data_IF_772553679607
#
_entry.id   IF_772553679607
#
_cell.length_a   1.000
_cell.length_b   1.000
_cell.length_c   1.000
_cell.angle_alpha   90.00
_cell.angle_beta   90.00
_cell.angle_gamma   90.00
#
_symmetry.space_group_name_H-M   'P 1'
#
loop_
_entity.id
_entity.type
_entity.pdbx_description
1 polymer ?
#
# COMPACT_ATOMS: atom_id res chain seq x y z
N UNK A 1 62.73 -29.04 -6.44
CA UNK A 1 62.02 -28.72 -5.81
C UNK A 1 60.26 -28.16 -6.21
N UNK A 2 60.57 -28.85 -7.42
CA UNK A 2 59.50 -28.62 -8.59
C UNK A 2 58.20 -29.75 -8.19
N UNK A 3 58.54 -30.71 -7.52
CA UNK A 3 57.21 -32.16 -7.81
C UNK A 3 55.93 -32.15 -6.22
N UNK A 4 56.53 -31.61 -5.46
CA UNK A 4 55.96 -31.83 -4.05
C UNK A 4 54.87 -30.59 -3.68
N UNK A 5 54.95 -29.14 -4.29
CA UNK A 5 54.27 -28.77 -4.62
C UNK A 5 52.57 -28.58 -5.09
N UNK A 6 52.30 -29.92 -5.65
CA UNK A 6 51.47 -30.26 -6.61
C UNK A 6 50.09 -31.19 -6.06
N UNK A 7 50.31 -30.89 -4.48
CA UNK A 7 49.33 -32.24 -3.64
C UNK A 7 48.41 -31.67 -2.90
N UNK A 8 48.65 -30.29 -2.60
CA UNK A 8 48.17 -29.34 -1.52
C UNK A 8 46.99 -28.23 -2.00
N UNK A 9 46.49 -28.71 -3.43
CA UNK A 9 45.39 -28.10 -4.16
C UNK A 9 43.93 -28.64 -4.58
N UNK A 10 43.28 -29.23 -3.48
CA UNK A 10 42.15 -30.24 -3.65
C UNK A 10 41.81 -29.65 -2.38
N UNK A 11 40.64 -28.96 -1.91
CA UNK A 11 39.76 -28.35 -1.23
C UNK A 11 40.05 -27.18 -0.25
N UNK A 12 38.44 -26.70 -1.09
CA UNK A 12 37.81 -25.28 -0.57
C UNK A 12 37.35 -25.67 1.28
N UNK A 13 37.59 -24.87 2.63
CA UNK A 13 36.33 -24.26 2.69
C UNK A 13 36.58 -22.48 2.74
N UNK A 14 35.48 -21.85 3.27
CA UNK A 14 35.46 -20.47 3.23
C UNK A 14 35.97 -19.36 4.47
N UNK A 15 36.67 -18.88 4.30
CA UNK A 15 37.20 -18.47 5.24
C UNK A 15 38.57 -17.65 5.45
N UNK A 16 39.17 -16.79 4.52
CA UNK A 16 40.68 -16.54 4.71
C UNK A 16 40.25 -15.04 3.55
N UNK A 17 41.00 -13.92 4.15
CA UNK A 17 41.28 -12.87 3.68
C UNK A 17 41.45 -12.79 2.10
N UNK A 18 40.62 -12.62 1.13
CA UNK A 18 40.53 -11.89 -0.27
C UNK A 18 41.00 -10.39 -0.85
N UNK A 19 42.23 -10.50 -0.46
CA UNK A 19 42.79 -9.11 -0.90
C UNK A 19 43.95 -10.25 -1.63
N UNK A 20 43.81 -10.28 -3.38
CA UNK A 20 45.22 -10.56 -4.40
C UNK A 20 45.74 -9.17 -4.60
N UNK A 21 46.62 -9.07 -4.28
CA UNK A 21 47.59 -8.32 -4.98
C UNK A 21 48.55 -9.12 -5.17
N UNK A 22 48.69 -9.77 -6.06
CA UNK A 22 49.53 -10.90 -7.09
C UNK A 22 50.28 -9.79 -8.39
N UNK A 23 51.41 -9.28 -8.38
CA UNK A 23 52.07 -8.47 -9.79
C UNK A 23 52.27 -9.56 -10.65
N UNK A 24 52.13 -10.72 -10.71
CA UNK A 24 52.12 -11.53 -11.16
C UNK A 24 51.06 -12.18 -12.12
N UNK A 25 49.68 -12.43 -11.44
CA UNK A 25 48.97 -12.27 -12.30
C UNK A 25 47.76 -11.00 -12.44
N UNK A 26 48.53 -9.39 -12.19
CA UNK A 26 48.19 -8.35 -13.39
C UNK A 26 48.95 -8.38 -14.48
N UNK A 27 50.18 -8.77 -14.38
CA UNK A 27 51.03 -9.16 -15.59
C UNK A 27 50.31 -10.37 -16.52
N UNK A 28 49.97 -10.98 -16.16
CA UNK A 28 49.06 -12.43 -16.79
C UNK A 28 47.92 -11.81 -17.01
N UNK A 29 46.75 -11.74 -16.53
CA UNK A 29 45.93 -10.93 -17.00
C UNK A 29 46.10 -9.91 -18.33
N UNK A 30 46.83 -9.11 -17.94
CA UNK A 30 47.47 -7.65 -19.29
C UNK A 30 47.79 -8.47 -20.38
N UNK A 31 48.49 -9.52 -20.39
CA UNK A 31 48.68 -10.78 -21.24
C UNK A 31 48.02 -11.45 -22.03
N UNK A 32 46.75 -11.54 -21.20
CA UNK A 32 45.90 -12.15 -21.71
C UNK A 32 44.63 -11.67 -21.96
N UNK A 33 44.71 -10.39 -21.55
CA UNK A 33 43.63 -9.28 -22.60
C UNK A 33 42.50 -9.44 -21.53
N UNK A 34 42.82 -9.73 -20.23
CA UNK A 34 41.72 -9.43 -19.10
C UNK A 34 42.03 -8.49 -18.27
N UNK A 35 40.78 -7.68 -17.74
CA UNK A 35 41.36 -6.83 -16.95
C UNK A 35 41.29 -7.08 -15.55
N UNK A 36 42.76 -6.78 -14.90
CA UNK A 36 43.06 -7.22 -13.33
C UNK A 36 42.24 -6.82 -12.52
N UNK A 37 41.62 -7.79 -11.60
CA UNK A 37 40.41 -7.67 -10.80
C UNK A 37 41.29 -7.21 -9.63
N UNK A 38 40.87 -6.19 -9.32
CA UNK A 38 41.38 -5.30 -8.40
C UNK A 38 40.13 -4.93 -6.97
N UNK A 39 40.27 -5.64 -5.89
CA UNK A 39 39.60 -5.49 -4.86
C UNK A 39 39.43 -5.06 -3.81
N UNK A 40 39.18 -3.77 -3.36
CA UNK A 40 39.54 -2.77 -2.84
C UNK A 40 38.53 -2.88 -1.65
N UNK A 41 38.33 -3.86 -1.27
CA UNK A 41 37.39 -4.11 -0.19
C UNK A 41 37.54 -4.82 0.66
N UNK A 42 37.72 -4.82 1.98
CA UNK A 42 38.28 -5.54 3.59
C UNK A 42 37.17 -6.68 3.13
N UNK A 43 37.13 -7.98 4.30
CA UNK A 43 36.46 -9.29 4.28
C UNK A 43 35.10 -8.71 4.73
N UNK A 44 34.85 -7.91 5.38
CA UNK A 44 33.27 -7.42 5.90
C UNK A 44 32.87 -6.73 4.80
N UNK A 45 33.26 -6.57 3.52
CA UNK A 45 32.58 -5.78 2.57
C UNK A 45 32.65 -4.41 1.87
N UNK A 46 33.37 -3.79 3.25
CA UNK A 46 33.49 -2.14 3.28
C UNK A 46 35.01 -2.05 2.15
N UNK A 47 34.93 -0.73 1.80
CA UNK A 47 35.58 -0.29 0.91
C UNK A 47 36.95 -0.02 1.84
N UNK A 48 38.11 -0.37 1.77
CA UNK A 48 39.61 0.24 2.13
C UNK A 48 39.80 1.56 2.32
N UNK A 49 39.95 2.02 3.51
CA UNK A 49 40.34 3.81 3.39
C UNK A 49 41.92 3.86 2.32
N UNK A 50 42.25 4.48 1.87
CA UNK A 50 43.66 4.66 1.70
C UNK A 50 45.10 4.65 2.45
N UNK A 51 44.83 4.57 3.63
CA UNK A 51 45.72 4.60 4.56
C UNK A 51 45.85 3.26 4.98
N UNK A 52 44.95 2.47 5.29
CA UNK A 52 44.69 0.74 4.98
C UNK A 52 45.01 0.17 4.16
N UNK A 53 44.86 0.48 3.17
CA UNK A 53 45.18 0.16 1.26
C UNK A 53 46.66 0.03 1.45
N UNK A 54 47.64 1.22 1.70
CA UNK A 54 49.15 1.45 1.48
C UNK A 54 49.94 0.77 2.94
N UNK A 55 49.12 0.30 4.21
CA UNK A 55 49.65 -0.30 4.82
C UNK A 55 49.81 -1.75 5.07
N UNK A 56 48.45 -2.60 3.77
CA UNK A 56 48.57 -3.61 3.03
C UNK A 56 49.56 -3.56 2.02
N UNK A 57 49.62 -2.69 1.09
CA UNK A 57 51.07 -2.48 -0.38
C UNK A 57 51.84 -3.09 1.02
N UNK A 58 52.42 -2.18 1.82
CA UNK A 58 53.75 -2.15 2.24
C UNK A 58 53.68 -3.71 3.22
N UNK A 59 52.86 -4.23 3.75
CA UNK A 59 53.14 -5.52 3.96
C UNK A 59 53.33 -6.30 3.16
N UNK A 60 52.84 -6.18 2.25
CA UNK A 60 52.83 -7.22 0.69
C UNK A 60 54.25 -7.14 0.27
N UNK A 61 55.27 -5.48 -0.04
CA UNK A 61 56.18 -5.44 -0.86
C UNK A 61 56.77 -6.39 0.51
N UNK A 62 57.00 -5.60 2.30
CA UNK A 62 57.77 -6.53 2.66
C UNK A 62 58.34 -8.20 2.60
N UNK A 63 56.96 -8.47 2.06
CA UNK A 63 57.03 -10.34 2.28
C UNK A 63 57.70 -10.90 0.99
N UNK A 64 57.99 -9.94 -0.04
CA UNK A 64 58.76 -10.08 -1.53
C UNK A 64 60.04 -10.15 -1.40
N UNK A 65 60.53 -9.81 -0.34
CA UNK A 65 61.87 -9.40 -0.02
C UNK A 65 62.40 -8.17 -0.94
N UNK A 66 61.82 -7.34 -1.44
CA UNK A 66 62.24 -6.10 -2.43
C UNK A 66 62.54 -4.76 -1.51
N UNK A 67 63.87 -4.47 -0.73
CA UNK A 67 63.99 -3.13 0.16
C UNK A 67 63.82 -2.18 -0.44
N UNK A 68 63.92 -1.97 -2.13
CA UNK A 68 64.37 -0.83 -3.01
C UNK A 68 62.89 -0.29 -3.57
N UNK A 69 61.48 -0.52 -2.89
CA UNK A 69 60.29 0.02 -3.27
C UNK A 69 60.52 1.48 -3.09
N UNK A 70 60.89 1.99 -3.37
CA UNK A 70 61.03 3.72 -2.70
C UNK A 70 59.84 4.51 -4.10
N UNK A 71 58.18 4.43 -2.78
CA UNK A 71 57.56 4.89 -3.58
C UNK A 71 57.49 6.41 -3.30
N UNK A 72 57.06 7.16 -3.96
CA UNK A 72 57.08 8.84 -4.27
C UNK A 72 56.34 9.09 -3.30
N UNK A 73 56.34 9.37 -2.51
CA UNK A 73 55.71 9.37 -1.12
C UNK A 73 54.67 10.70 -1.47
N UNK A 74 54.86 11.51 -1.58
CA UNK A 74 54.43 12.91 -2.11
C UNK A 74 53.16 12.72 -3.54
N UNK A 75 53.75 11.92 -4.14
CA UNK A 75 52.58 11.44 -5.54
C UNK A 75 51.44 10.43 -4.86
N UNK A 76 52.05 9.55 -4.19
CA UNK A 76 51.43 8.71 -3.22
C UNK A 76 49.46 8.98 -2.21
N UNK A 77 50.41 10.02 -1.48
CA UNK A 77 49.90 10.62 -0.46
C UNK A 77 48.31 11.53 -1.46
N UNK A 78 48.81 12.18 -2.61
CA UNK A 78 48.04 12.92 -3.26
C UNK A 78 46.62 12.09 -3.86
N UNK A 79 47.32 10.94 -4.44
CA UNK A 79 46.86 9.63 -4.83
C UNK A 79 45.21 9.84 -3.56
N UNK A 80 45.87 9.17 -2.73
CA UNK A 80 45.27 8.69 -1.45
C UNK A 80 44.15 9.81 -1.02
N UNK A 81 44.11 11.06 -1.07
CA UNK A 81 43.28 11.97 -0.70
C UNK A 81 42.88 11.81 -1.86
N UNK A 82 42.49 12.25 -2.64
CA UNK A 82 41.86 11.59 -4.00
C UNK A 82 40.90 10.45 -3.89
N UNK A 83 41.66 9.34 -3.46
CA UNK A 83 41.13 8.08 -3.02
C UNK A 83 39.60 8.56 -2.18
N UNK A 84 40.08 9.05 -0.95
CA UNK A 84 39.40 8.86 0.34
C UNK A 84 38.30 10.12 -0.18
N UNK A 85 38.58 11.19 -0.57
CA UNK A 85 37.11 11.72 -1.41
C UNK A 85 36.27 11.34 -2.50
N UNK A 86 36.72 10.55 -3.58
CA UNK A 86 36.11 9.43 -4.21
C UNK A 86 35.23 8.41 -3.18
N UNK A 87 35.93 8.27 -2.42
CA UNK A 87 34.97 7.17 -1.56
C UNK A 87 33.83 8.00 -0.64
N UNK A 88 34.14 8.88 0.07
CA UNK A 88 33.26 10.15 0.32
C UNK A 88 31.90 10.26 -0.81
N UNK A 89 32.45 10.73 -1.65
CA UNK A 89 31.39 11.10 -2.57
C UNK A 89 30.64 9.74 -3.49
N UNK A 90 31.15 8.51 -3.88
CA UNK A 90 30.37 7.37 -3.53
C UNK A 90 29.34 6.87 -2.45
N UNK A 91 29.92 7.01 -1.34
CA UNK A 91 28.89 6.85 -0.48
C UNK A 91 27.43 7.64 -0.15
N UNK A 92 28.03 9.19 -0.52
CA UNK A 92 26.77 10.63 -0.57
C UNK A 92 26.11 9.77 -1.77
N UNK A 93 26.46 9.98 -2.98
CA UNK A 93 25.18 9.16 -3.96
C UNK A 93 24.78 8.25 -3.71
N UNK A 94 25.47 7.07 -3.22
CA UNK A 94 24.55 5.76 -2.73
C UNK A 94 23.64 6.22 -2.11
N UNK A 95 23.90 7.08 -0.78
CA UNK A 95 23.19 7.59 -0.09
C UNK A 95 21.71 8.15 -0.41
N UNK A 96 22.60 9.22 -1.54
CA UNK A 96 21.31 9.89 -2.27
C UNK A 96 20.36 9.07 -2.87
N UNK A 97 21.12 7.97 -4.18
CA UNK A 97 20.28 7.05 -4.65
C UNK A 97 19.13 6.36 -4.09
N UNK A 98 20.11 5.61 -2.88
CA UNK A 98 18.92 4.96 -2.33
C UNK A 98 17.81 5.52 -1.46
N UNK A 99 18.09 7.05 -0.79
CA UNK A 99 16.75 7.84 -0.30
C UNK A 99 16.06 7.97 -1.45
N UNK A 100 16.78 8.86 -2.47
CA UNK A 100 15.75 8.68 -4.19
C UNK A 100 14.71 7.69 -4.73
N UNK A 101 15.28 6.38 -4.42
CA UNK A 101 14.34 5.24 -4.52
C UNK A 101 13.30 4.65 -3.49
N UNK A 102 13.97 5.18 -2.19
CA UNK A 102 12.96 5.04 -1.28
C UNK A 102 11.77 6.39 -1.17
N UNK A 103 12.15 7.92 -2.02
CA UNK A 103 11.06 8.58 -1.91
C UNK A 103 10.02 8.00 -3.05
N UNK A 104 10.63 7.56 -4.31
CA UNK A 104 9.61 7.24 -5.49
C UNK A 104 9.15 6.15 -5.03
N UNK A 105 8.81 4.66 -4.21
CA UNK A 105 8.27 3.91 -3.56
C UNK A 105 7.74 4.19 -2.46
N UNK A 106 7.59 5.40 -2.16
CA UNK A 106 6.45 6.03 -0.68
C UNK A 106 5.87 6.76 -1.66
N UNK A 107 5.83 7.95 -2.78
CA UNK A 107 5.38 8.17 -3.80
C UNK A 107 4.45 7.54 -4.59
N UNK A 108 5.00 6.55 -5.52
CA UNK A 108 4.35 5.25 -6.15
C UNK A 108 2.67 4.46 -5.04
N UNK A 109 3.27 4.50 -3.88
CA UNK A 109 2.11 3.69 -2.85
C UNK A 109 1.24 4.55 -2.69
N UNK A 110 1.60 6.00 -2.10
CA UNK A 110 0.87 7.06 -1.92
C UNK A 110 -0.30 7.20 -3.13
N UNK A 111 0.57 7.28 -4.20
CA UNK A 111 -0.62 7.40 -5.87
C UNK A 111 -1.57 6.47 -5.79
N UNK A 112 -1.23 5.39 -5.64
CA UNK A 112 -1.90 3.56 -5.65
C UNK A 112 -3.52 3.92 -4.16
N UNK A 113 -3.01 4.05 -3.63
CA UNK A 113 -4.18 4.86 -2.55
C UNK A 113 -5.23 5.57 -2.96
N UNK A 114 -4.36 6.86 -2.99
CA UNK A 114 -5.28 8.06 -3.91
C UNK A 114 -5.96 7.52 -4.76
N UNK A 115 -5.53 6.83 -6.03
CA UNK A 115 -6.24 6.33 -7.02
C UNK A 115 -7.14 5.59 -6.56
N UNK A 116 -6.84 4.82 -5.86
CA UNK A 116 -8.17 3.97 -5.60
C UNK A 116 -9.03 4.77 -4.54
N UNK A 117 -8.43 5.76 -3.66
CA UNK A 117 -9.68 6.50 -3.16
C UNK A 117 -10.71 6.81 -3.98
N UNK A 118 -9.94 7.97 -5.09
CA UNK A 118 -10.63 8.82 -6.28
C UNK A 118 -11.81 7.80 -6.80
N UNK A 119 -11.51 6.43 -7.63
CA UNK A 119 -12.57 5.98 -7.89
C UNK A 119 -13.43 5.92 -7.16
N UNK A 120 -13.33 5.51 -5.98
CA UNK A 120 -14.30 5.14 -4.91
C UNK A 120 -15.42 6.45 -4.78
N UNK A 121 -14.36 7.81 -4.70
CA UNK A 121 -15.00 9.34 -4.94
C UNK A 121 -15.62 9.59 -5.80
N UNK A 122 -15.74 8.87 -7.08
CA UNK A 122 -15.88 9.78 -8.23
C UNK A 122 -17.13 8.66 -8.15
N UNK A 123 -17.47 7.62 -8.17
CA UNK A 123 -19.25 6.89 -7.93
C UNK A 123 -19.73 7.80 -7.01
N UNK A 124 -19.48 7.85 -5.75
CA UNK A 124 -19.74 8.54 -4.61
C UNK A 124 -20.62 9.79 -5.10
N UNK A 125 -19.81 10.93 -5.99
CA UNK A 125 -20.68 12.04 -6.59
C UNK A 125 -21.92 11.51 -7.38
N UNK A 126 -21.49 10.57 -8.36
CA UNK A 126 -22.83 9.45 -9.41
C UNK A 126 -23.91 9.53 -8.31
N UNK A 127 -23.32 8.60 -7.31
CA UNK A 127 -24.44 8.20 -6.69
C UNK A 127 -24.92 9.03 -5.69
N UNK A 128 -24.69 10.11 -5.55
CA UNK A 128 -25.01 11.48 -4.26
C UNK A 128 -26.14 12.16 -5.50
N UNK A 129 -25.48 12.32 -6.97
CA UNK A 129 -26.63 13.52 -7.53
C UNK A 129 -27.36 12.48 -7.66
N UNK A 130 -27.50 11.24 -8.50
CA UNK A 130 -28.97 10.11 -8.10
C UNK A 130 -29.67 10.05 -7.20
N UNK A 131 -29.06 10.15 -5.84
CA UNK A 131 -29.74 9.82 -4.68
C UNK A 131 -30.58 11.57 -4.53
N UNK A 132 -30.19 12.42 -4.66
CA UNK A 132 -30.32 13.78 -4.20
C UNK A 132 -31.42 13.91 -4.99
N UNK A 133 -31.57 14.26 -6.29
CA UNK A 133 -32.36 14.33 -7.50
C UNK A 133 -33.27 13.50 -7.50
N UNK A 134 -32.88 12.16 -8.29
CA UNK A 134 -34.15 11.16 -9.09
C UNK A 134 -34.07 10.17 -8.35
N UNK A 135 -33.23 9.38 -7.58
CA UNK A 135 -33.35 8.20 -7.02
C UNK A 135 -33.82 7.92 -5.88
N UNK A 136 -33.36 9.10 -4.78
CA UNK A 136 -34.74 8.62 -3.47
C UNK A 136 -36.11 8.85 -4.15
N UNK A 137 -36.87 10.06 -5.08
CA UNK A 137 -37.68 10.42 -5.42
C UNK A 137 -38.30 8.86 -6.22
N UNK A 138 -37.43 8.13 -7.18
CA UNK A 138 -37.97 7.11 -7.72
C UNK A 138 -38.02 5.57 -7.09
N UNK A 139 -37.03 5.28 -6.24
CA UNK A 139 -37.15 4.47 -5.42
C UNK A 139 -38.20 4.27 -4.18
N UNK A 140 -38.24 5.68 -3.69
CA UNK A 140 -39.35 5.88 -2.33
C UNK A 140 -40.84 6.00 -2.88
N UNK A 141 -40.92 6.01 -4.26
CA UNK A 141 -42.33 6.44 -4.99
C UNK A 141 -42.55 4.89 -5.58
N UNK A 142 -41.58 3.97 -5.77
CA UNK A 142 -41.68 2.39 -6.12
C UNK A 142 -41.91 1.74 -5.03
N UNK A 143 -41.50 1.86 -3.56
CA UNK A 143 -41.56 1.88 -2.35
C UNK A 143 -42.90 2.29 -2.04
N UNK A 144 -43.15 3.27 -2.12
CA UNK A 144 -44.60 3.73 -1.70
C UNK A 144 -45.57 3.53 -2.47
N UNK A 145 -45.42 2.77 -4.07
CA UNK A 145 -46.30 2.65 -5.01
C UNK A 145 -46.85 0.75 -4.29
N UNK A 146 -45.56 0.49 -3.82
CA UNK A 146 -45.68 -1.22 -3.50
C UNK A 146 -46.82 -1.54 -2.54
N UNK A 147 -46.11 -0.65 -1.53
CA UNK A 147 -47.46 -0.29 0.08
C UNK A 147 -48.20 0.82 -0.13
N UNK A 148 -48.76 0.80 -0.78
CA UNK A 148 -50.16 1.22 -1.41
C UNK A 148 -51.21 0.32 -1.88
N UNK A 149 -50.78 -0.70 -1.88
CA UNK A 149 -51.87 -1.76 -2.52
C UNK A 149 -51.66 -2.59 -1.34
N UNK A 150 -52.75 -2.98 -0.53
CA UNK A 150 -52.90 -3.49 0.67
C UNK A 150 -52.54 -4.96 0.01
N UNK A 151 -52.11 -6.12 0.68
CA UNK A 151 -52.08 -7.31 0.50
C UNK A 151 -53.64 -8.09 0.52
N UNK A 152 -54.54 -7.69 1.92
CA UNK A 152 -55.80 -7.96 1.14
C UNK A 152 -55.97 -7.29 -0.07
N UNK A 153 -56.41 -6.15 -0.34
CA UNK A 153 -56.55 -5.76 -1.88
C UNK A 153 -56.46 -6.20 -2.68
N UNK A 154 -55.05 -6.78 -2.84
CA UNK A 154 -54.51 -7.80 -3.79
C UNK A 154 -55.25 -9.24 -4.16
N UNK A 155 -55.61 -10.01 -2.70
CA UNK A 155 -56.29 -11.23 -3.27
C UNK A 155 -57.49 -11.16 -4.09
N UNK A 156 -58.40 -10.04 -3.68
CA UNK A 156 -59.67 -9.39 -4.28
C UNK A 156 -59.59 -8.87 -5.36
N UNK A 157 -58.40 -8.10 -6.07
CA UNK A 157 -58.06 -7.43 -7.37
C UNK A 157 -58.24 -8.48 -8.23
N UNK A 158 -58.35 -7.37 -9.32
CA UNK A 158 -58.68 -7.74 -10.69
C UNK A 158 -57.20 -7.85 -11.14
N UNK A 159 -57.15 -8.91 -12.32
CA UNK A 159 -56.27 -9.78 -12.47
C UNK A 159 -55.00 -8.28 -13.26
N UNK A 160 -55.46 -7.30 -13.81
CA UNK A 160 -54.68 -6.25 -14.87
C UNK A 160 -53.62 -5.62 -13.34
N UNK A 161 -54.72 -5.57 -12.17
CA UNK A 161 -54.17 -4.82 -10.98
C UNK A 161 -52.86 -5.62 -10.84
N UNK A 162 -53.28 -6.79 -10.33
CA UNK A 162 -52.44 -8.09 -9.50
C UNK A 162 -50.89 -8.05 -10.78
N UNK A 163 -50.89 -7.95 -12.20
CA UNK A 163 -50.08 -8.24 -12.92
C UNK A 163 -49.41 -6.85 -13.37
N UNK A 164 -50.14 -5.53 -12.73
CA UNK A 164 -49.13 -4.31 -12.78
C UNK A 164 -48.52 -4.31 -11.05
N UNK A 165 -48.55 -4.61 -10.37
CA UNK A 165 -48.01 -4.67 -8.75
C UNK A 165 -46.89 -5.56 -9.23
N UNK A 166 -47.08 -6.65 -9.76
CA UNK A 166 -45.71 -7.72 -9.96
C UNK A 166 -44.66 -7.28 -11.02
N UNK A 167 -45.23 -6.26 -12.02
CA UNK A 167 -44.40 -5.75 -13.09
C UNK A 167 -43.30 -4.47 -12.09
N UNK A 168 -44.40 -3.94 -11.07
CA UNK A 168 -43.60 -2.88 -10.20
C UNK A 168 -42.26 -3.38 -9.00
N UNK A 169 -42.71 -4.25 -8.86
CA UNK A 169 -42.07 -5.35 -7.41
C UNK A 169 -40.86 -5.86 -8.23
N UNK A 170 -40.81 -6.44 -9.69
CA UNK A 170 -39.75 -6.68 -10.51
C UNK A 170 -38.92 -5.60 -11.12
N UNK A 171 -39.51 -4.60 -11.12
CA UNK A 171 -38.43 -3.32 -11.69
C UNK A 171 -37.87 -3.25 -10.49
N UNK A 172 -38.32 -2.58 -9.30
CA UNK A 172 -37.75 -2.54 -7.85
C UNK A 172 -36.50 -3.54 -7.78
N UNK A 173 -36.76 -4.83 -7.93
CA UNK A 173 -36.25 -5.85 -7.50
C UNK A 173 -34.91 -5.66 -8.71
N UNK A 174 -34.50 -5.35 -9.77
CA UNK A 174 -33.93 -5.63 -10.80
C UNK A 174 -33.29 -3.98 -10.74
N UNK A 175 -33.69 -2.91 -9.82
CA UNK A 175 -33.01 -1.86 -9.42
C UNK A 175 -31.75 -2.01 -7.90
N UNK A 176 -32.69 -2.56 -7.45
CA UNK A 176 -32.49 -2.98 -5.68
C UNK A 176 -30.61 -3.48 -6.43
N UNK A 177 -30.96 -4.96 -7.19
CA UNK A 177 -29.89 -5.73 -7.83
C UNK A 177 -28.41 -5.01 -8.26
N UNK A 178 -28.88 -3.87 -9.17
CA UNK A 178 -27.78 -3.16 -9.88
C UNK A 178 -27.43 -2.44 -8.49
N UNK A 179 -27.77 -1.60 -7.89
CA UNK A 179 -27.12 -1.03 -6.51
C UNK A 179 -26.24 -1.90 -5.55
N UNK A 180 -26.61 -3.35 -5.63
CA UNK A 180 -25.81 -4.10 -4.60
C UNK A 180 -24.17 -4.47 -5.76
N UNK A 181 -24.36 -4.58 -6.74
CA UNK A 181 -23.45 -4.64 -7.78
C UNK A 181 -22.44 -3.42 -7.77
N UNK A 182 -22.66 -2.25 -7.77
CA UNK A 182 -21.97 -1.01 -7.67
C UNK A 182 -21.66 -0.67 -5.98
N UNK A 183 -22.42 -1.54 -4.99
CA UNK A 183 -21.54 -1.76 -3.82
C UNK A 183 -22.22 -0.65 -3.06
N UNK A 184 -23.37 0.02 -3.20
CA UNK A 184 -24.71 0.81 -2.77
C UNK A 184 -25.62 0.15 -2.43
N UNK A 185 -25.80 -0.10 -0.94
CA UNK A 185 -26.46 -1.03 0.10
C UNK A 185 -27.71 -0.06 0.92
N UNK A 186 -28.74 -0.84 1.08
CA UNK A 186 -29.42 0.14 1.58
C UNK A 186 -29.14 -0.34 3.53
N UNK A 187 -29.63 0.51 4.19
CA UNK A 187 -29.41 1.13 5.63
C UNK A 187 -30.38 0.73 6.23
N UNK A 188 -30.95 0.12 7.27
CA UNK A 188 -32.20 0.31 8.00
C UNK A 188 -32.15 0.10 9.15
N UNK A 189 -31.89 0.76 9.89
CA UNK A 189 -31.06 0.79 11.14
C UNK A 189 -32.39 0.43 12.55
N UNK A 190 -33.45 -0.06 12.17
CA UNK A 190 -34.19 -0.36 13.38
C UNK A 190 -34.02 -1.21 14.39
N UNK A 191 -34.37 -0.98 15.57
CA UNK A 191 -33.64 -1.37 16.85
C UNK A 191 -32.17 -1.03 17.38
N UNK A 192 -31.11 -0.76 16.11
CA UNK A 192 -29.91 -0.58 16.39
C UNK A 192 -29.75 0.92 17.29
N UNK A 193 -28.86 1.19 17.87
CA UNK A 193 -28.29 2.26 18.64
C UNK A 193 -27.54 3.53 17.82
N UNK A 194 -28.63 4.14 18.10
CA UNK A 194 -27.87 5.13 17.29
C UNK A 194 -26.78 5.87 16.81
N UNK A 195 -26.15 6.15 16.15
CA UNK A 195 -24.58 6.65 15.93
C UNK A 195 -24.93 8.03 14.84
N UNK A 196 -24.10 8.83 15.21
CA UNK A 196 -25.06 10.91 14.77
C UNK A 196 -23.87 10.30 13.20
N UNK A 197 -22.97 9.56 12.87
CA UNK A 197 -22.54 9.76 11.58
C UNK A 197 -23.05 9.06 10.96
N UNK A 198 -24.51 7.80 11.11
CA UNK A 198 -24.98 7.19 10.38
C UNK A 198 -25.88 7.29 9.96
N UNK A 199 -26.55 7.92 11.19
CA UNK A 199 -28.19 8.54 11.57
C UNK A 199 -28.12 9.88 11.93
N UNK A 200 -29.29 10.36 10.91
CA UNK A 200 -30.03 11.79 10.80
C UNK A 200 -31.67 11.66 11.90
N UNK A 201 -31.60 11.87 13.21
CA UNK A 201 -32.53 11.72 13.72
C UNK A 201 -33.61 13.57 13.75
N UNK A 202 -34.70 12.73 13.16
CA UNK A 202 -35.29 13.74 12.59
C UNK A 202 -36.82 13.69 13.84
N UNK A 203 -36.93 13.35 14.48
CA UNK A 203 -37.88 13.12 15.52
C UNK A 203 -37.70 12.35 16.72
N UNK A 204 -38.35 12.69 18.11
CA UNK A 204 -38.01 12.19 19.31
C UNK A 204 -39.00 11.36 20.28
N UNK A 205 -39.12 9.95 20.30
CA UNK A 205 -40.37 9.38 20.25
C UNK A 205 -39.87 8.86 22.46
N UNK A 206 -40.64 9.81 22.97
CA UNK A 206 -41.17 9.29 24.52
C UNK A 206 -40.92 7.56 24.57
N UNK A 207 -40.20 7.25 25.99
CA UNK A 207 -39.67 6.02 25.94
C UNK A 207 -41.81 5.94 27.35
N UNK A 208 -42.55 5.05 26.00
CA UNK A 208 -43.88 5.05 26.52
C UNK A 208 -43.77 3.38 26.92
N UNK A 209 -44.85 2.91 27.77
CA UNK A 209 -45.06 1.57 27.51
C UNK A 209 -45.46 0.72 26.57
N UNK A 210 -45.13 1.27 25.19
CA UNK A 210 -45.22 0.34 23.54
C UNK A 210 -44.12 0.91 23.25
N UNK A 211 -42.87 1.34 23.53
CA UNK A 211 -41.30 1.34 23.32
C UNK A 211 -40.70 0.37 24.17
N UNK A 212 -40.98 -0.45 23.17
CA UNK A 212 -39.70 -1.99 23.28
C UNK A 212 -38.68 -1.94 23.37
N UNK A 213 -37.66 -0.36 22.78
CA UNK A 213 -36.39 -0.35 22.56
C UNK A 213 -35.85 0.97 23.78
N UNK A 214 -34.55 0.41 24.16
CA UNK A 214 -34.08 1.02 25.28
C UNK A 214 -33.90 2.68 25.13
N UNK A 215 -33.47 3.09 25.57
CA UNK A 215 -33.05 4.93 25.16
C UNK A 215 -31.93 5.00 24.81
N UNK A 216 -31.93 6.07 23.99
CA UNK A 216 -30.54 6.03 22.75
C UNK A 216 -30.67 5.11 21.50
N UNK A 217 -31.97 4.10 21.64
CA UNK A 217 -31.82 3.36 20.58
C UNK A 217 -33.25 4.03 19.49
N UNK A 218 -33.19 3.23 18.18
CA UNK A 218 -33.72 3.58 17.07
C UNK A 218 -35.28 2.85 17.12
N UNK A 219 -36.39 3.46 17.21
CA UNK A 219 -37.48 3.26 16.75
C UNK A 219 -38.28 2.81 16.25
N UNK A 220 -38.38 3.89 15.47
CA UNK A 220 -38.82 4.12 14.01
C UNK A 220 -37.61 4.56 12.25
N UNK A 221 -37.69 4.28 11.50
CA UNK A 221 -37.29 4.52 10.39
C UNK A 221 -38.23 5.23 9.39
N UNK A 222 -38.52 6.55 9.58
CA UNK A 222 -39.00 7.33 8.65
C UNK A 222 -38.28 7.31 7.15
N UNK A 223 -37.28 7.13 6.88
CA UNK A 223 -36.29 6.92 5.39
C UNK A 223 -35.54 6.22 5.40
N UNK A 224 -35.20 5.21 5.13
CA UNK A 224 -33.76 4.27 4.83
C UNK A 224 -32.65 4.95 4.10
N UNK A 225 -31.58 4.55 4.78
CA UNK A 225 -30.20 5.27 4.41
C UNK A 225 -29.89 4.70 3.57
N UNK A 226 -28.41 4.88 2.80
CA UNK A 226 -27.86 4.36 1.66
C UNK A 226 -25.88 4.36 2.31
N UNK A 227 -25.69 3.16 2.20
CA UNK A 227 -24.07 3.34 2.12
C UNK A 227 -23.46 2.91 1.00
N UNK A 228 -22.15 3.33 0.48
CA UNK A 228 -21.57 2.79 -0.63
C UNK A 228 -20.18 2.81 0.26
N UNK A 229 -20.67 1.22 0.03
CA UNK A 229 -19.46 0.46 1.03
C UNK A 229 -19.22 0.62 1.83
N UNK A 230 -18.24 1.41 2.94
CA UNK A 230 -18.49 1.71 4.53
C UNK A 230 -18.78 3.06 5.03
N UNK A 231 -18.93 3.58 3.85
CA UNK A 231 -19.59 5.55 3.57
C UNK A 231 -20.75 5.57 3.60
N UNK A 232 -21.10 6.19 4.47
CA UNK A 232 -22.98 6.78 4.12
C UNK A 232 -22.55 7.81 2.97
N UNK A 233 -23.93 7.77 1.97
CA UNK A 233 -23.78 8.15 1.25
C UNK A 233 -25.24 9.09 1.56
N UNK A 234 -26.33 8.95 2.25
CA UNK A 234 -27.23 9.20 2.83
C UNK A 234 -27.56 8.58 4.54
N UNK A 235 -27.32 9.53 5.39
CA UNK A 235 -28.02 9.05 6.60
C UNK A 235 -29.37 8.64 6.57
N UNK A 236 -29.89 7.57 7.24
CA UNK A 236 -31.09 7.23 7.48
C UNK A 236 -32.11 8.16 8.55
N UNK A 237 -33.20 8.42 7.95
CA UNK A 237 -34.06 9.16 8.40
C UNK A 237 -34.63 8.66 9.85
N UNK A 238 -34.60 8.72 11.22
CA UNK A 238 -34.77 8.02 12.22
C UNK A 238 -35.51 8.78 13.63
N UNK A 239 -36.26 7.75 14.19
CA UNK A 239 -37.04 8.42 15.61
C UNK A 239 -36.63 7.68 16.78
N UNK A 240 -35.60 9.12 17.79
CA UNK A 240 -34.87 7.70 18.30
C UNK A 240 -35.66 7.79 20.10
N UNK A 241 -35.39 7.05 20.44
CA UNK A 241 -36.54 6.50 21.75
C UNK A 241 -35.09 7.90 22.94
N UNK A 242 -35.89 8.53 23.89
CA UNK A 242 -35.78 9.37 24.79
C UNK A 242 -35.99 9.57 25.87
N UNK A 243 -35.51 9.42 27.50
CA UNK A 243 -36.10 9.37 28.27
C UNK A 243 -37.14 10.60 28.41
N UNK A 244 -38.01 10.68 29.12
CA UNK A 244 -39.16 11.43 29.54
C UNK A 244 -38.78 12.54 30.20
#
# INVERSE_FOLDING_TARGET
LWSTFRTVLRLRPPSRIAVSFNSTSANNAEKNGEAPKFLLKNPDGKRLTGTEFFNMVKEVASKEGKEDLVIPTAAFEALLAEYDALLKEDSEWQDKYKRSLAETENVRKRGFKLIEEAKVFAIQGFCKDLLEVYFSKVADVLDLAVDSVKPEQLKTAEKMLKDLHEGVVMTRTVLLNTFKKHGLVPVNPMGEKFDPNLHEAVFQVPAGPDAKAEPGHIMHVSKIGYSLKERPVRAAQVGVVVDS
#
